data_IF_283333301802
#
_entry.id   IF_283333301802
#
_cell.length_a   1.000
_cell.length_b   1.000
_cell.length_c   1.000
_cell.angle_alpha   90.00
_cell.angle_beta   90.00
_cell.angle_gamma   90.00
#
_symmetry.space_group_name_H-M   'P 1'
#
loop_
_entity.id
_entity.type
_entity.pdbx_description
1 polymer ?
#
# COMPACT_ATOMS: atom_id res chain seq x y z
N UNK A 1 -2.44 7.19 16.71
CA UNK A 1 -1.84 8.25 16.04
C UNK A 1 -2.16 7.89 14.62
N UNK A 2 -1.39 6.40 14.78
CA UNK A 2 -1.30 6.54 12.88
C UNK A 2 -2.48 6.02 12.33
N UNK A 3 -3.63 5.59 12.72
CA UNK A 3 -4.56 5.13 11.53
C UNK A 3 -5.00 6.89 11.14
N UNK A 4 -4.81 8.23 11.96
CA UNK A 4 -5.19 9.22 12.07
C UNK A 4 -4.44 9.94 10.51
N UNK A 5 -2.75 9.31 11.28
CA UNK A 5 -1.60 9.86 10.18
C UNK A 5 -1.97 9.34 8.50
N UNK A 6 -2.21 8.29 8.49
CA UNK A 6 -2.62 7.28 7.52
C UNK A 6 -3.87 7.95 6.52
N UNK A 7 -4.55 8.33 6.80
CA UNK A 7 -5.68 8.84 6.87
C UNK A 7 -6.03 9.98 5.74
N UNK A 8 -5.20 10.92 6.63
CA UNK A 8 -4.60 12.12 6.19
C UNK A 8 -3.59 12.27 5.02
N UNK A 9 -2.72 10.61 4.67
CA UNK A 9 -1.98 11.10 3.83
C UNK A 9 -3.00 10.64 2.64
N UNK A 10 -3.78 10.08 3.09
CA UNK A 10 -5.01 8.98 1.57
C UNK A 10 -5.77 10.18 1.24
N UNK A 11 -6.00 11.57 1.49
CA UNK A 11 -6.64 12.12 1.44
C UNK A 11 -6.05 13.28 0.70
N UNK A 12 -4.85 13.96 0.97
CA UNK A 12 -3.55 14.26 0.08
C UNK A 12 -3.59 13.59 -1.14
N UNK A 13 -2.93 12.95 -0.67
CA UNK A 13 -2.69 11.76 -2.84
C UNK A 13 -4.22 11.75 -3.47
N UNK A 14 -5.00 11.60 -2.83
CA UNK A 14 -6.56 11.84 -3.37
C UNK A 14 -6.55 13.33 -4.41
N UNK A 15 -6.59 14.65 -3.26
CA UNK A 15 -6.91 15.74 -3.80
C UNK A 15 -5.54 15.90 -5.00
N UNK A 16 -4.28 15.13 -5.07
CA UNK A 16 -3.42 15.32 -6.08
C UNK A 16 -3.68 14.35 -7.12
N UNK A 17 -4.96 13.93 -7.04
CA UNK A 17 -5.49 12.63 -8.01
C UNK A 17 -4.16 11.34 -8.42
N UNK A 18 -3.49 11.37 -7.50
CA UNK A 18 -2.84 10.57 -7.63
C UNK A 18 -3.23 9.05 -7.00
N UNK A 19 -3.52 7.77 -7.60
CA UNK A 19 -4.19 6.44 -7.07
C UNK A 19 -3.13 5.57 -6.90
N UNK A 20 -3.34 5.15 -5.37
CA UNK A 20 -2.72 4.00 -4.88
C UNK A 20 -3.58 2.60 -5.69
N UNK A 21 -2.60 2.08 -6.74
CA UNK A 21 -3.05 0.59 -6.78
C UNK A 21 -3.01 -0.59 -5.97
N UNK A 22 -3.61 -1.47 -6.27
CA UNK A 22 -3.72 -2.71 -5.20
C UNK A 22 -2.65 -3.80 -5.98
N UNK A 23 -1.96 -4.95 -5.58
CA UNK A 23 -1.74 -5.90 -5.61
C UNK A 23 -2.92 -7.04 -6.21
N UNK A 24 -2.18 -7.32 -7.15
CA UNK A 24 -2.76 -8.71 -7.40
C UNK A 24 -2.55 -9.81 -7.12
N UNK A 25 -3.36 -10.71 -6.87
CA UNK A 25 -3.32 -12.19 -5.85
C UNK A 25 -1.67 -12.93 -6.16
N UNK A 26 -1.77 -12.30 -7.55
CA UNK A 26 -0.08 -13.21 -8.02
C UNK A 26 0.99 -12.69 -7.38
N UNK A 27 0.88 -11.31 -7.52
CA UNK A 27 1.92 -10.39 -6.65
C UNK A 27 2.16 -10.45 -4.92
N UNK A 28 0.62 -10.51 -4.10
CA UNK A 28 0.69 -10.90 -3.07
C UNK A 28 1.46 -12.35 -2.77
N UNK A 29 0.79 -13.25 -3.72
CA UNK A 29 1.44 -14.57 -3.36
C UNK A 29 2.89 -14.39 -4.09
N UNK A 30 3.77 -14.06 -4.94
CA UNK A 30 4.75 -13.70 -5.44
C UNK A 30 5.94 -13.36 -4.05
N UNK A 31 4.80 -12.22 -3.27
CA UNK A 31 5.73 -11.29 -2.22
C UNK A 31 5.55 -12.21 -0.86
N UNK A 32 4.58 -13.18 -0.67
CA UNK A 32 4.44 -13.72 0.75
C UNK A 32 5.43 -15.05 0.38
N UNK A 33 5.44 -15.33 -1.12
CA UNK A 33 6.63 -16.59 -1.26
C UNK A 33 7.90 -16.09 -1.21
N UNK A 34 7.91 -14.81 -0.80
CA UNK A 34 9.87 -14.10 -0.30
C UNK A 34 9.66 -14.62 1.00
N UNK A 35 9.75 -15.87 1.89
CA UNK A 35 10.30 -15.72 2.92
C UNK A 35 11.86 -16.16 2.82
N UNK A 36 13.29 -15.13 2.36
CA UNK A 36 14.09 -15.48 2.44
C UNK A 36 15.10 -13.81 2.20
N UNK A 37 15.21 -13.11 3.91
CA UNK A 37 16.67 -12.77 3.57
C UNK A 37 16.73 -11.34 3.59
N UNK A 38 16.41 -10.81 4.86
CA UNK A 38 17.02 -9.68 6.00
C UNK A 38 16.23 -9.49 7.36
#
# INVERSE_FOLDING_TARGET
>A
PEIIDKEIARLKLESMGIKIDRLTEEQERYLSSWKMGT
#
